data_IF_268166837625
#
_entry.id   IF_268166837625
#
_cell.length_a   1.000
_cell.length_b   1.000
_cell.length_c   1.000
_cell.angle_alpha   90.00
_cell.angle_beta   90.00
_cell.angle_gamma   90.00
#
_symmetry.space_group_name_H-M   'P 1'
#
loop_
_entity.id
_entity.type
_entity.pdbx_description
1 polymer ?
#
# COMPACT_ATOMS: atom_id res chain seq x y z
N UNK A 1 -30.62 -2.53 12.19
CA UNK A 1 -29.40 -3.50 12.34
C UNK A 1 -29.29 -3.62 13.69
N UNK A 2 -29.07 -5.07 14.40
CA UNK A 2 -27.57 -4.40 15.24
C UNK A 2 -26.45 -4.05 14.95
N UNK A 3 -25.45 -3.33 15.77
CA UNK A 3 -24.12 -2.55 15.37
C UNK A 3 -22.97 -4.18 15.14
N UNK A 4 -23.27 -5.21 15.66
CA UNK A 4 -22.22 -6.45 15.60
C UNK A 4 -22.64 -6.83 13.80
N UNK A 5 -23.98 -6.95 13.44
CA UNK A 5 -24.07 -7.28 12.01
C UNK A 5 -23.62 -6.07 11.22
N UNK A 6 -23.65 -4.96 11.29
CA UNK A 6 -23.04 -4.53 10.85
C UNK A 6 -21.82 -4.03 10.40
N UNK A 7 -20.98 -4.20 11.42
CA UNK A 7 -19.94 -4.20 11.69
C UNK A 7 -19.29 -5.83 11.00
N UNK A 8 -20.40 -7.07 10.94
CA UNK A 8 -19.54 -8.39 10.24
C UNK A 8 -19.85 -7.66 8.65
N UNK A 9 -21.25 -7.25 8.27
CA UNK A 9 -21.12 -6.69 6.98
C UNK A 9 -20.28 -6.01 6.45
N UNK A 10 -19.70 -4.89 7.08
CA UNK A 10 -18.42 -3.89 6.72
C UNK A 10 -17.68 -4.78 6.59
N UNK A 11 -17.10 -5.87 7.13
CA UNK A 11 -15.99 -6.90 7.24
C UNK A 11 -16.03 -7.91 6.26
N UNK A 12 -17.00 -8.45 5.76
CA UNK A 12 -17.14 -8.89 4.59
C UNK A 12 -16.35 -8.84 3.49
N UNK A 13 -16.32 -7.80 2.82
CA UNK A 13 -15.42 -7.62 1.52
C UNK A 13 -14.54 -7.93 2.06
N UNK A 14 -13.89 -7.47 2.86
CA UNK A 14 -12.41 -7.42 3.49
C UNK A 14 -11.95 -9.22 3.42
N UNK A 15 -12.90 -10.03 4.23
CA UNK A 15 -12.92 -11.65 4.14
C UNK A 15 -12.79 -12.11 2.98
N UNK A 16 -13.77 -11.79 2.25
CA UNK A 16 -13.61 -12.29 1.11
C UNK A 16 -12.50 -11.46 0.05
N UNK A 17 -11.70 -10.84 0.00
CA UNK A 17 -10.59 -10.55 -0.54
C UNK A 17 -9.94 -11.69 -0.01
N UNK A 18 -9.74 -11.71 1.32
CA UNK A 18 -8.29 -12.74 1.61
C UNK A 18 -9.29 -14.17 1.36
N UNK A 19 -10.37 -14.74 1.59
CA UNK A 19 -10.48 -15.94 1.24
C UNK A 19 -10.26 -16.10 -0.26
N UNK A 20 -10.78 -15.53 -1.62
CA UNK A 20 -10.64 -15.33 -2.61
C UNK A 20 -8.98 -15.11 -3.57
N UNK A 21 -8.37 -14.52 -2.78
CA UNK A 21 -6.39 -14.27 -3.19
C UNK A 21 -5.68 -15.02 -2.23
N UNK A 22 -5.65 -15.37 -1.22
CA UNK A 22 -4.97 -15.99 -0.40
C UNK A 22 -5.48 -17.79 0.04
N UNK A 23 -6.83 -17.83 0.01
CA UNK A 23 -7.57 -19.30 0.18
C UNK A 23 -7.28 -19.75 -1.24
N UNK A 24 -8.40 -19.45 -2.23
CA UNK A 24 -8.54 -19.82 -3.65
C UNK A 24 -7.34 -19.31 -4.86
N UNK A 25 -6.45 -18.32 -4.25
CA UNK A 25 -5.23 -18.11 -5.03
C UNK A 25 -5.80 -17.25 -6.51
N UNK A 26 -6.88 -17.39 -6.76
CA UNK A 26 -7.34 -16.55 -7.81
C UNK A 26 -6.70 -15.33 -7.82
N UNK A 27 -6.50 -14.88 -9.21
CA UNK A 27 -5.61 -13.73 -10.20
C UNK A 27 -6.52 -12.71 -9.26
N UNK A 28 -6.24 -11.67 -8.87
CA UNK A 28 -6.55 -10.00 -8.59
C UNK A 28 -7.48 -9.68 -9.64
N UNK A 29 -7.23 -9.76 -10.48
CA UNK A 29 -8.23 -9.34 -11.42
C UNK A 29 -9.71 -10.10 -12.03
N UNK A 30 -9.56 -11.07 -11.22
CA UNK A 30 -10.64 -11.85 -11.56
C UNK A 30 -11.49 -11.45 -9.73
N UNK A 31 -11.12 -11.47 -8.59
CA UNK A 31 -11.67 -11.82 -7.14
C UNK A 31 -11.79 -9.96 -6.93
N UNK A 32 -11.03 -9.06 -7.30
CA UNK A 32 -11.16 -7.79 -7.05
C UNK A 32 -12.40 -7.14 -7.31
N UNK A 33 -13.36 -7.37 -8.68
CA UNK A 33 -14.36 -7.14 -8.88
C UNK A 33 -15.58 -7.89 -8.32
N UNK A 34 -15.46 -8.85 -7.80
CA UNK A 34 -16.18 -9.72 -6.94
C UNK A 34 -16.47 -8.76 -5.67
N UNK A 35 -15.64 -8.47 -5.12
CA UNK A 35 -15.31 -7.91 -4.10
C UNK A 35 -15.93 -6.72 -4.44
N UNK A 36 -15.70 -5.54 -4.67
CA UNK A 36 -16.55 -4.68 -5.23
C UNK A 36 -17.80 -4.63 -5.48
N UNK A 37 -18.58 -5.60 -6.17
CA UNK A 37 -19.64 -5.82 -5.98
C UNK A 37 -20.22 -6.31 -4.90
N UNK A 38 -19.52 -7.23 -3.85
CA UNK A 38 -20.00 -7.62 -2.82
C UNK A 38 -19.85 -6.25 -2.25
N UNK A 39 -19.22 -5.45 -1.71
CA UNK A 39 -19.33 -3.93 -1.48
C UNK A 39 -20.57 -2.86 -2.00
N UNK A 40 -21.01 -2.97 -3.17
CA UNK A 40 -21.55 -2.33 -3.97
C UNK A 40 -23.20 -2.74 -3.41
N UNK A 41 -23.42 -4.10 -3.28
CA UNK A 41 -24.41 -4.65 -2.92
C UNK A 41 -24.76 -4.54 -1.38
N UNK A 42 -23.73 -4.51 -0.74
CA UNK A 42 -24.15 -4.21 0.79
C UNK A 42 -24.24 -2.49 0.98
N UNK A 43 -23.56 -1.66 0.55
CA UNK A 43 -23.68 -0.48 0.65
C UNK A 43 -25.13 -0.19 0.00
N UNK A 44 -25.83 -1.17 -0.61
CA UNK A 44 -27.25 -0.03 -1.30
C UNK A 44 -28.20 -1.03 -0.73
N UNK A 45 -27.78 -2.14 -0.15
CA UNK A 45 -28.85 -2.74 1.42
C UNK A 45 -29.01 -2.60 2.18
N UNK A 46 -27.36 -2.67 2.89
CA UNK A 46 -27.80 -2.50 4.29
C UNK A 46 -27.50 -1.35 4.84
N UNK A 47 -26.71 -0.13 4.01
CA UNK A 47 -26.77 1.36 4.15
C UNK A 47 -27.69 2.17 3.64
N UNK A 48 -28.92 2.06 2.94
CA UNK A 48 -29.77 2.47 2.01
C UNK A 48 -28.58 4.15 1.22
N UNK A 49 -27.47 3.03 0.95
CA UNK A 49 -27.38 4.52 -0.28
C UNK A 49 -27.69 4.21 -1.83
N UNK A 50 -28.00 5.50 -1.92
CA UNK A 50 -28.26 5.83 -3.34
C UNK A 50 -27.34 5.72 -4.33
N UNK A 51 -27.92 4.59 -5.67
CA UNK A 51 -27.60 4.01 -6.71
C UNK A 51 -26.18 5.27 -7.26
N UNK A 52 -26.59 6.68 -7.29
CA UNK A 52 -26.22 7.86 -7.95
C UNK A 52 -24.75 7.90 -6.97
N UNK A 53 -24.76 7.83 -5.51
CA UNK A 53 -23.58 8.24 -4.60
C UNK A 53 -22.49 6.76 -4.90
N UNK A 54 -22.57 5.45 -5.00
CA UNK A 54 -21.90 4.30 -5.19
C UNK A 54 -21.58 4.37 -6.45
N UNK A 55 -22.30 5.01 -7.63
CA UNK A 55 -21.67 5.46 -8.97
C UNK A 55 -20.82 6.43 -8.98
N UNK A 56 -20.95 7.77 -8.05
CA UNK A 56 -20.14 8.53 -7.63
C UNK A 56 -18.80 8.18 -7.45
N UNK A 57 -18.67 7.24 -6.17
CA UNK A 57 -17.93 6.61 -5.59
C UNK A 57 -16.88 5.68 -6.12
N UNK A 58 -17.68 5.00 -7.30
CA UNK A 58 -17.11 3.67 -8.62
C UNK A 58 -15.76 4.76 -9.37
N UNK A 59 -16.51 5.99 -10.27
CA UNK A 59 -16.06 6.89 -10.79
C UNK A 59 -14.68 7.66 -9.86
N UNK A 60 -15.21 7.82 -8.66
CA UNK A 60 -14.07 8.47 -7.91
C UNK A 60 -12.94 7.48 -7.99
N UNK A 61 -13.23 6.08 -7.59
CA UNK A 61 -11.76 4.88 -7.71
C UNK A 61 -11.26 4.97 -8.58
N UNK A 62 -11.86 4.87 -9.84
CA UNK A 62 -11.47 4.83 -10.97
C UNK A 62 -10.13 6.22 -11.61
N UNK A 63 -10.80 7.02 -10.70
CA UNK A 63 -9.96 8.82 -11.20
C UNK A 63 -8.61 8.16 -9.96
N UNK A 64 -8.86 7.93 -9.02
CA UNK A 64 -7.50 7.56 -7.67
C UNK A 64 -6.88 6.39 -8.69
N UNK A 65 -7.72 5.48 -9.40
CA UNK A 65 -6.71 4.23 -9.99
C UNK A 65 -5.66 5.02 -10.83
N UNK A 66 -6.18 5.83 -11.37
CA UNK A 66 -5.41 6.32 -12.90
C UNK A 66 -3.95 7.58 -12.41
N UNK A 67 -4.13 7.98 -11.72
CA UNK A 67 -3.07 8.52 -10.21
C UNK A 67 -1.89 7.57 -9.98
N UNK A 68 -2.89 6.46 -9.57
CA UNK A 68 -1.96 5.14 -8.73
C UNK A 68 -1.14 4.55 -9.94
N UNK A 69 -1.58 4.57 -11.30
CA UNK A 69 -0.94 4.15 -12.38
C UNK A 69 -0.22 4.85 -12.95
N UNK A 70 -0.24 6.27 -13.44
CA UNK A 70 1.12 7.62 -13.07
C UNK A 70 2.10 6.95 -12.34
N UNK A 71 2.22 6.46 -11.24
CA UNK A 71 3.14 6.61 -10.51
C UNK A 71 3.94 5.35 -10.94
N UNK A 72 3.21 4.35 -10.99
CA UNK A 72 3.52 2.97 -11.32
C UNK A 72 4.22 3.23 -12.74
N UNK A 73 4.13 3.86 -13.76
CA UNK A 73 4.06 3.54 -14.97
C UNK A 73 5.31 4.60 -15.02
N UNK A 74 6.33 5.59 -13.88
CA UNK A 74 7.17 6.21 -13.69
C UNK A 74 8.35 6.14 -12.90
N UNK A 75 7.68 5.08 -12.17
CA UNK A 75 8.61 4.25 -11.10
C UNK A 75 9.02 3.04 -12.16
N UNK A 76 8.37 2.20 -13.04
CA UNK A 76 8.87 0.99 -14.02
C UNK A 76 9.89 1.74 -15.27
N UNK A 77 9.02 3.34 -15.48
CA UNK A 77 10.20 3.69 -16.48
C UNK A 77 11.62 3.59 -16.12
N UNK A 78 11.93 4.30 -14.66
CA UNK A 78 12.97 4.89 -13.99
C UNK A 78 13.72 3.45 -14.02
N UNK A 79 13.15 2.69 -13.51
CA UNK A 79 13.77 1.26 -13.14
C UNK A 79 14.77 0.46 -14.74
N UNK A 80 13.32 0.98 -15.60
CA UNK A 80 13.92 0.29 -16.85
C UNK A 80 15.01 1.25 -17.11
N UNK A 81 15.29 2.50 -17.12
CA UNK A 81 16.19 3.52 -17.52
C UNK A 81 17.50 2.85 -17.01
N UNK A 82 17.24 3.16 -15.47
CA UNK A 82 18.47 2.20 -14.46
C UNK A 82 19.32 0.98 -14.81
N UNK A 83 18.66 0.13 -15.78
CA UNK A 83 18.85 -0.85 -15.45
C UNK A 83 19.54 -0.70 -17.24
N UNK A 84 19.07 -0.35 -18.60
CA UNK A 84 19.68 -0.17 -19.51
C UNK A 84 20.87 1.06 -19.84
N UNK A 85 21.12 1.79 -18.47
CA UNK A 85 22.25 3.04 -18.25
C UNK A 85 23.21 2.08 -17.98
N UNK A 86 23.10 0.83 -17.33
CA UNK A 86 23.96 0.60 -16.25
C UNK A 86 23.61 1.17 -14.95
N UNK A 87 23.11 1.94 -14.83
CA UNK A 87 23.06 3.11 -13.17
C UNK A 87 22.62 1.55 -12.03
N UNK A 88 22.17 0.33 -12.34
CA UNK A 88 21.67 -0.62 -11.11
C UNK A 88 23.19 -1.17 -11.06
N UNK A 89 24.34 -1.47 -12.17
CA UNK A 89 25.74 -1.63 -11.78
C UNK A 89 26.22 -0.68 -11.03
N UNK A 90 26.21 0.15 -11.14
CA UNK A 90 27.00 1.02 -10.08
C UNK A 90 26.02 1.74 -8.96
N UNK A 91 25.17 1.32 -8.48
CA UNK A 91 24.36 0.91 -7.13
C UNK A 91 24.88 -0.20 -6.90
N UNK A 92 24.85 -1.34 -7.32
CA UNK A 92 25.36 -2.30 -6.93
C UNK A 92 26.73 -2.02 -6.28
N UNK A 93 28.10 -2.12 -7.07
CA UNK A 93 29.41 -1.77 -6.96
C UNK A 93 29.27 -0.82 -5.98
N UNK A 94 28.46 0.23 -5.52
CA UNK A 94 28.56 1.32 -4.35
C UNK A 94 28.54 0.52 -3.28
N UNK A 95 27.25 -0.22 -3.24
CA UNK A 95 26.80 -1.04 -2.04
C UNK A 95 27.71 -2.37 -1.16
N UNK A 96 28.53 -3.06 -2.21
CA UNK A 96 29.08 -3.87 -2.12
C UNK A 96 30.64 -3.46 -1.29
N UNK A 97 31.12 -1.95 -1.85
CA UNK A 97 31.80 -1.42 -1.33
C UNK A 97 31.86 -0.65 0.27
N UNK A 98 30.58 -1.49 0.85
CA UNK A 98 30.47 -0.41 2.20
C UNK A 98 30.55 -1.50 2.78
N UNK A 99 30.54 -2.06 2.97
CA UNK A 99 30.53 -3.91 3.95
C UNK A 99 30.66 -5.10 3.18
N UNK A 100 31.63 -6.02 3.71
CA UNK A 100 31.59 -7.17 3.13
C UNK A 100 30.56 -7.83 4.22
N UNK A 101 29.73 -7.15 5.11
CA UNK A 101 28.77 -7.90 6.18
C UNK A 101 27.57 -7.96 5.47
N UNK A 102 27.43 -9.18 5.19
CA UNK A 102 25.50 -9.59 4.25
C UNK A 102 24.35 -8.76 5.43
N UNK A 103 24.88 -8.46 6.95
CA UNK A 103 23.98 -8.12 7.81
C UNK A 103 23.54 -6.96 7.68
N UNK A 104 24.82 -5.87 7.63
CA UNK A 104 24.93 -5.21 7.63
C UNK A 104 24.62 -4.13 5.77
N UNK A 105 24.45 -5.04 4.78
CA UNK A 105 23.88 -4.51 3.40
C UNK A 105 22.43 -4.77 3.51
N UNK A 106 22.14 -5.72 4.37
CA UNK A 106 20.94 -6.07 4.57
C UNK A 106 19.93 -4.57 5.16
N UNK A 107 20.71 -4.18 6.07
CA UNK A 107 20.09 -2.82 6.65
C UNK A 107 20.75 -1.38 5.64
N UNK A 108 21.67 -1.48 4.88
CA UNK A 108 21.81 -0.09 3.99
C UNK A 108 20.59 -0.55 2.90
N UNK A 109 20.48 -1.64 2.57
CA UNK A 109 19.49 -1.76 1.08
C UNK A 109 17.86 -1.98 1.86
N UNK A 110 17.50 -2.76 2.56
CA UNK A 110 16.65 -3.19 2.65
C UNK A 110 15.54 -2.02 3.58
N UNK A 111 16.73 -1.46 4.89
CA UNK A 111 16.09 -0.68 5.67
C UNK A 111 16.06 0.74 5.32
N UNK A 112 17.47 1.34 5.26
CA UNK A 112 17.83 2.19 4.71
C UNK A 112 16.92 2.97 3.53
N UNK A 113 17.76 2.91 2.63
CA UNK A 113 17.08 2.48 1.29
C UNK A 113 15.72 1.90 0.74
N UNK A 114 14.95 0.86 2.03
CA UNK A 114 13.74 0.63 1.89
C UNK A 114 12.55 1.95 2.27
N UNK A 115 13.00 2.25 3.49
CA UNK A 115 12.46 3.67 4.06
C UNK A 115 12.38 4.63 3.19
N UNK A 116 13.71 4.94 2.74
CA UNK A 116 13.69 6.23 1.76
C UNK A 116 13.02 6.06 1.01
N UNK A 117 12.74 4.94 -0.06
CA UNK A 117 12.02 4.80 -1.44
C UNK A 117 10.77 4.91 -0.93
N UNK A 118 10.20 4.36 0.37
CA UNK A 118 9.12 4.34 0.58
C UNK A 118 8.64 5.53 0.84
N UNK A 119 9.11 6.51 1.68
CA UNK A 119 8.86 7.71 1.78
C UNK A 119 8.83 8.86 0.89
N UNK A 120 9.59 8.64 -0.29
CA UNK A 120 9.62 9.39 -1.13
C UNK A 120 8.40 8.93 -2.70
N UNK A 121 8.60 7.76 -2.45
CA UNK A 121 7.23 7.75 -3.18
C UNK A 121 5.38 6.92 -2.93
N UNK A 122 5.74 5.96 -1.42
CA UNK A 122 4.88 5.81 -1.12
C UNK A 122 4.24 4.00 -1.75
N UNK A 123 3.26 3.58 -1.71
CA UNK A 123 2.91 2.60 -2.33
C UNK A 123 3.51 1.16 -2.30
N UNK A 124 3.91 0.77 -1.05
CA UNK A 124 5.01 -0.69 -1.42
C UNK A 124 5.82 -0.67 -2.17
N UNK A 125 6.40 0.90 -2.33
CA UNK A 125 7.99 0.52 -3.25
C UNK A 125 8.83 -0.63 -2.84
N UNK A 126 9.32 -0.79 -1.75
CA UNK A 126 10.29 -1.90 -1.26
C UNK A 126 9.90 -2.50 -1.53
N UNK A 127 9.23 -3.61 -1.60
CA UNK A 127 8.76 -4.61 -2.50
C UNK A 127 8.94 -4.71 -3.82
N UNK A 128 8.86 -3.60 -4.20
CA UNK A 128 8.80 -3.74 -5.90
C UNK A 128 10.25 -3.23 -6.07
N UNK A 129 11.00 -2.86 -5.52
CA UNK A 129 12.37 -2.43 -5.78
C UNK A 129 13.92 -2.91 -4.92
N UNK A 130 13.29 -2.87 -3.80
CA UNK A 130 14.31 -3.09 -2.66
C UNK A 130 14.36 -4.71 -2.66
N UNK A 131 13.66 -5.80 -2.64
CA UNK A 131 13.55 -7.26 -2.90
C UNK A 131 14.19 -7.37 -3.78
N UNK A 132 14.36 -7.16 -5.59
CA UNK A 132 14.40 -7.54 -6.25
C UNK A 132 16.29 -7.04 -6.19
N UNK A 133 16.38 -5.90 -5.72
CA UNK A 133 17.96 -5.55 -5.39
C UNK A 133 18.83 -6.42 -4.58
N UNK A 134 18.07 -6.95 -3.32
CA UNK A 134 18.55 -7.50 -2.78
C UNK A 134 19.22 -9.12 -3.02
N UNK A 135 17.84 -9.63 -4.16
CA UNK A 135 18.25 -10.63 -5.01
C UNK A 135 19.75 -10.46 -6.12
N UNK A 136 19.35 -9.47 -6.50
CA UNK A 136 20.25 -9.04 -7.35
C UNK A 136 21.66 -8.89 -7.00
N UNK A 137 21.83 -8.51 -5.75
CA UNK A 137 22.95 -8.53 -4.65
C UNK A 137 23.58 -10.15 -3.73
N UNK A 138 22.14 -10.96 -4.40
CA UNK A 138 23.11 -12.27 -3.88
C UNK A 138 22.22 -12.89 -2.85
N UNK A 139 21.49 -12.12 -1.96
CA UNK A 139 20.85 -12.47 -1.20
C UNK A 139 19.67 -13.82 -1.42
N UNK A 140 19.37 -14.60 -0.75
CA UNK A 140 18.09 -16.20 -0.99
C UNK A 140 17.28 -15.12 -1.15
N UNK A 141 16.15 -15.80 -2.32
CA UNK A 141 15.24 -15.05 -2.80
C UNK A 141 14.19 -14.78 -2.03
N UNK A 142 13.87 -15.56 -0.97
CA UNK A 142 12.96 -15.80 -0.03
C UNK A 142 13.37 -14.86 1.11
N UNK A 143 14.64 -14.98 1.57
CA UNK A 143 15.01 -13.85 2.65
C UNK A 143 14.86 -12.22 1.93
N UNK A 144 14.84 -12.24 1.23
CA UNK A 144 14.73 -10.67 -0.12
C UNK A 144 13.71 -10.80 0.26
N UNK A 145 12.60 -11.12 0.11
CA UNK A 145 10.99 -10.91 0.14
C UNK A 145 10.73 -10.56 1.13
N UNK A 146 11.05 -11.07 2.34
CA UNK A 146 10.67 -11.69 3.89
C UNK A 146 10.74 -10.29 3.98
N UNK A 147 12.74 -10.03 3.85
CA UNK A 147 12.88 -8.78 4.60
C UNK A 147 12.90 -7.50 4.11
N UNK A 148 12.34 -7.40 2.63
CA UNK A 148 11.20 -6.33 2.06
C UNK A 148 10.22 -5.96 2.43
N UNK A 149 8.99 -7.05 2.46
CA UNK A 149 7.82 -7.25 2.70
C UNK A 149 7.73 -6.81 4.61
N UNK A 150 8.45 -7.30 5.20
CA UNK A 150 8.83 -6.76 6.44
C UNK A 150 8.99 -5.26 6.73
N UNK A 151 9.98 -5.02 5.91
CA UNK A 151 10.72 -3.38 5.94
C UNK A 151 9.39 -2.58 5.71
N UNK A 152 8.67 -3.01 4.55
CA UNK A 152 7.61 -2.19 3.81
C UNK A 152 6.24 -1.83 4.92
N UNK A 153 6.53 -2.64 5.99
CA UNK A 153 5.35 -2.56 6.84
C UNK A 153 5.81 -1.60 7.87
N UNK A 154 6.74 -0.75 7.92
CA UNK A 154 7.28 0.20 9.25
C UNK A 154 7.48 1.69 8.78
N UNK A 155 7.61 2.03 7.89
CA UNK A 155 7.57 3.01 7.16
C UNK A 155 6.23 3.46 5.89
N UNK A 156 5.65 2.57 6.31
CA UNK A 156 4.27 2.95 5.08
C UNK A 156 3.59 4.12 5.41
N UNK A 157 3.49 4.43 7.23
CA UNK A 157 2.76 5.57 7.58
C UNK A 157 3.03 6.26 7.09
N UNK A 158 4.72 6.68 6.62
CA UNK A 158 5.46 8.27 6.16
C UNK A 158 5.18 8.14 4.71
N UNK A 159 4.96 6.99 3.73
CA UNK A 159 4.74 6.83 2.15
C UNK A 159 4.37 7.96 1.79
N UNK A 160 4.75 8.40 0.32
CA UNK A 160 4.39 9.90 0.07
C UNK A 160 4.08 10.55 0.47
N UNK A 161 5.57 10.58 1.55
CA UNK A 161 4.98 11.75 2.27
C UNK A 161 4.46 12.19 3.39
N UNK A 162 3.84 11.09 3.69
CA UNK A 162 2.88 10.98 5.13
C UNK A 162 1.31 10.71 4.57
N UNK A 163 1.17 10.39 2.80
CA UNK A 163 0.08 10.28 2.60
C UNK A 163 -1.02 9.65 3.20
N UNK A 164 -0.56 8.10 3.43
CA UNK A 164 -1.54 7.10 4.61
C UNK A 164 -1.92 7.94 5.87
N UNK A 165 -1.46 9.01 6.37
CA UNK A 165 -1.59 9.32 7.65
C UNK A 165 -2.63 10.13 7.87
N UNK A 166 -2.16 11.57 6.40
CA UNK A 166 -3.03 12.83 6.16
C UNK A 166 -4.36 12.39 5.94
N UNK A 167 -4.22 11.53 4.72
CA UNK A 167 -5.61 10.98 3.69
C UNK A 167 -6.35 9.59 4.61
N UNK A 168 -5.54 8.79 4.48
CA UNK A 168 -6.01 7.91 5.59
C UNK A 168 -6.53 7.65 7.03
N UNK A 169 -6.14 8.50 8.09
CA UNK A 169 -6.53 9.08 9.32
C UNK A 169 -7.00 9.85 9.48
N UNK A 170 -6.93 10.69 8.89
CA UNK A 170 -7.27 11.94 8.39
C UNK A 170 -9.03 12.48 7.94
N UNK A 171 -9.27 11.46 6.65
CA UNK A 171 -10.61 11.29 6.41
C UNK A 171 -11.41 10.13 7.12
N UNK A 172 -11.00 9.43 7.86
CA UNK A 172 -11.34 8.67 8.53
C UNK A 172 -11.98 8.45 9.97
N UNK A 173 -11.43 10.08 10.52
CA UNK A 173 -12.00 10.60 11.91
C UNK A 173 -12.74 11.56 11.56
N UNK A 174 -13.99 11.06 12.18
CA UNK A 174 -15.47 12.41 12.39
C UNK A 174 -14.54 13.70 12.93
N UNK A 175 -13.49 14.31 12.31
CA UNK A 175 -13.14 15.87 12.71
C UNK A 175 -14.06 16.82 13.70
N UNK A 176 -14.84 17.13 12.33
CA UNK A 176 -16.27 17.99 12.95
C UNK A 176 -16.86 17.39 14.29
N UNK A 177 -17.21 16.37 14.62
CA UNK A 177 -17.68 15.91 15.89
C UNK A 177 -16.43 15.62 17.22
N UNK A 178 -15.53 15.19 16.57
CA UNK A 178 -14.61 15.43 17.92
C UNK A 178 -14.16 16.56 18.06
N UNK A 179 -13.67 17.49 17.58
CA UNK A 179 -13.41 19.01 17.60
C UNK A 179 -14.88 19.63 18.42
N UNK A 180 -15.76 18.96 18.11
CA UNK A 180 -17.09 19.59 18.94
C UNK A 180 -16.99 19.62 20.70
N UNK A 181 -16.69 18.39 20.51
CA UNK A 181 -16.85 17.50 22.03
C UNK A 181 -15.49 17.61 22.62
N UNK A 182 -14.18 17.81 21.92
CA UNK A 182 -13.47 18.69 22.96
C UNK A 182 -13.67 19.71 23.18
N UNK A 183 -13.76 20.96 22.25
CA UNK A 183 -14.31 21.87 22.34
C UNK A 183 -15.43 22.34 23.79
N UNK A 184 -16.61 21.13 23.97
CA UNK A 184 -17.45 21.19 25.12
C UNK A 184 -16.66 20.69 26.17
N UNK A 185 -15.61 19.88 26.14
CA UNK A 185 -14.87 19.90 27.57
C UNK A 185 -13.94 20.51 27.80
N UNK A 186 -13.96 21.45 27.03
CA UNK A 186 -12.76 22.82 27.47
C UNK A 186 -11.42 22.32 27.21
N UNK A 187 -11.10 21.19 25.93
CA UNK A 187 -9.71 21.29 25.24
C UNK A 187 -9.88 22.17 24.11
N UNK A 188 -9.09 23.20 24.40
CA UNK A 188 -8.78 24.60 22.87
C UNK A 188 -8.05 24.29 21.92
#
# INVERSE_FOLDING_TARGET
MNETILALLAFLPLLLAGILLIGFKLPAKIAMPIVFLTAAIIGLTAWDMSFSRVAASTVQGLIQTAGLLWIIFGAILLLNTLKHSGGITAIRNGFSGISPDRRVQALIVAWLFGCFIEGASGFGTPAAVAAPLMVALGFPALAAVVVGMMIQSTPVSFGAVGTPVVVGVGSGLNRADITAQLEANGST
#
